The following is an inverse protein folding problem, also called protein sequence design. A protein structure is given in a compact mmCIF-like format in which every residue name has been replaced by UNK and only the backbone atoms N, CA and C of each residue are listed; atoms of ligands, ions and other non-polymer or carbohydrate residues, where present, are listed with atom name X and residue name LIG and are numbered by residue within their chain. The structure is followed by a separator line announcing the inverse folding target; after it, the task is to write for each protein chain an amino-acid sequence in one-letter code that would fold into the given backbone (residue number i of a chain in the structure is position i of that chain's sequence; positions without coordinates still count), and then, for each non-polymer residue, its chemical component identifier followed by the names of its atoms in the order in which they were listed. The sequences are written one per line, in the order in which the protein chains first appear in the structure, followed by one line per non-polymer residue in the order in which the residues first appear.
data_IF_074933483422
#
_entry.id   IF_074933483422
#
_cell.length_a   1.000
_cell.length_b   1.000
_cell.length_c   1.000
_cell.angle_alpha   90.00
_cell.angle_beta   90.00
_cell.angle_gamma   90.00
#
_symmetry.space_group_name_H-M   'P 1'
#
loop_
_entity.id
_entity.type
_entity.pdbx_description
1 polymer ?
#
# COMPACT_ATOMS: atom_id res chain seq x y z
N UNK A 1 7.05 -7.34 2.55
CA UNK A 1 9.18 -7.03 2.95
C UNK A 1 9.49 -6.66 1.87
N UNK A 2 8.58 -5.97 0.70
CA UNK A 2 8.94 -5.81 -0.72
C UNK A 2 9.96 -4.47 -1.04
N UNK A 3 10.22 -3.61 -0.56
CA UNK A 3 10.69 -2.22 -0.50
C UNK A 3 11.87 -1.91 0.08
N UNK A 4 12.02 -2.91 0.73
CA UNK A 4 13.53 -2.27 1.44
C UNK A 4 14.95 -2.13 0.23
N UNK A 5 15.60 -1.02 0.98
CA UNK A 5 16.68 -0.69 0.11
C UNK A 5 16.22 0.10 -0.84
N UNK A 6 15.19 0.59 -1.36
CA UNK A 6 14.55 0.92 -2.73
C UNK A 6 14.68 2.77 -2.51
N UNK A 7 15.57 3.41 -3.41
CA UNK A 7 15.26 4.75 -3.73
C UNK A 7 13.72 5.39 -3.61
N UNK A 8 13.26 6.06 -2.21
CA UNK A 8 12.12 6.67 -2.28
C UNK A 8 12.01 8.03 -2.11
N UNK A 9 10.98 8.72 -2.55
CA UNK A 9 10.65 10.04 -1.99
C UNK A 9 9.30 9.95 -0.75
N UNK A 10 9.87 10.49 0.09
CA UNK A 10 8.46 10.48 0.98
C UNK A 10 8.23 11.71 1.15
N UNK A 11 6.27 12.29 1.10
CA UNK A 11 6.14 13.66 1.68
C UNK A 11 5.31 13.34 3.18
N UNK A 12 5.87 14.69 3.42
CA UNK A 12 4.99 15.18 4.64
C UNK A 12 4.08 16.45 4.80
N UNK A 13 3.58 16.84 5.55
CA UNK A 13 2.93 17.99 5.31
C UNK A 13 4.00 19.08 5.44
N UNK A 14 5.04 19.24 5.89
CA UNK A 14 6.18 20.35 5.53
C UNK A 14 7.25 20.13 4.83
N UNK A 15 7.44 19.07 4.25
CA UNK A 15 8.21 18.68 3.17
C UNK A 15 8.29 17.25 2.77
N UNK A 16 9.27 17.35 1.30
CA UNK A 16 9.54 16.30 0.63
C UNK A 16 10.70 15.43 1.12
N UNK A 17 10.88 14.24 1.66
CA UNK A 17 12.46 13.23 1.91
C UNK A 17 12.75 12.59 0.84
N UNK A 18 13.66 12.50 0.11
CA UNK A 18 13.96 11.29 -0.47
C UNK A 18 15.56 10.90 -0.03
N UNK A 19 15.22 9.58 0.03
CA UNK A 19 15.93 8.78 0.65
C UNK A 19 16.30 6.98 0.62
N UNK A 20 17.26 6.13 0.95
CA UNK A 20 16.87 4.71 1.15
C UNK A 20 15.82 4.40 1.76
N UNK A 21 14.70 3.53 1.51
CA UNK A 21 14.20 2.84 2.68
C UNK A 21 14.73 1.78 3.52
N UNK A 22 14.98 2.19 4.54
CA UNK A 22 15.76 0.79 5.45
C UNK A 22 14.51 -0.22 5.51
N UNK A 23 13.83 0.29 6.50
CA UNK A 23 12.60 -0.66 7.63
C UNK A 23 11.29 0.35 7.45
N UNK A 24 10.19 -0.61 8.05
CA UNK A 24 9.32 -0.05 8.28
C UNK A 24 8.95 -0.86 9.43
N UNK A 25 8.60 -0.06 10.91
CA UNK A 25 8.40 -0.34 11.93
C UNK A 25 6.57 -0.71 12.20
N UNK A 26 6.13 -1.90 12.55
CA UNK A 26 4.99 -2.33 13.26
C UNK A 26 4.66 -2.21 14.98
N UNK A 27 3.46 -1.68 15.31
CA UNK A 27 3.43 -1.66 16.37
C UNK A 27 2.28 -2.29 16.56
N UNK A 28 1.46 -2.52 18.04
CA UNK A 28 0.13 -3.22 18.30
C UNK A 28 -0.78 -2.08 18.66
N UNK A 29 -1.89 -2.11 18.72
CA UNK A 29 -2.60 -1.27 19.70
C UNK A 29 -3.92 -2.11 19.68
N UNK A 30 -4.44 -1.95 21.20
CA UNK A 30 -5.91 -2.34 21.56
C UNK A 30 -7.19 -2.10 21.03
N UNK A 31 -7.47 -2.68 20.37
CA UNK A 31 -9.06 -1.68 19.53
C UNK A 31 -9.95 -1.08 20.62
N UNK A 32 -10.31 0.13 20.06
CA UNK A 32 -10.97 0.93 20.70
C UNK A 32 -12.58 0.19 21.10
N UNK A 33 -12.88 0.15 22.69
CA UNK A 33 -13.59 -0.36 23.16
C UNK A 33 -13.25 -1.82 22.92
N UNK A 34 -12.67 -2.64 22.79
CA UNK A 34 -12.34 -4.38 23.42
C UNK A 34 -11.39 -4.05 24.47
N UNK A 35 -11.10 -4.85 25.56
CA UNK A 35 -10.60 -4.93 26.39
C UNK A 35 -8.98 -6.04 25.79
N UNK A 36 -9.87 -7.05 24.80
CA UNK A 36 -8.85 -8.36 24.62
C UNK A 36 -8.69 -8.20 22.90
N UNK A 37 -8.84 -7.64 22.53
CA UNK A 37 -8.47 -6.91 20.81
C UNK A 37 -7.31 -6.06 20.81
N UNK A 38 -6.61 -6.63 19.61
CA UNK A 38 -5.17 -5.67 19.44
C UNK A 38 -5.15 -5.87 17.73
N UNK A 39 -4.80 -5.36 16.80
CA UNK A 39 -4.77 -4.88 15.52
C UNK A 39 -2.60 -4.46 15.66
N UNK A 40 -2.46 -4.64 14.60
CA UNK A 40 -1.27 -4.09 13.87
C UNK A 40 -1.20 -3.09 13.03
N UNK A 41 -0.26 -2.23 13.54
CA UNK A 41 -0.59 -1.03 12.54
C UNK A 41 1.27 -1.01 12.08
N UNK A 42 1.71 0.03 10.77
CA UNK A 42 2.57 0.23 10.59
C UNK A 42 2.55 2.13 11.29
N UNK A 43 3.84 1.80 12.09
CA UNK A 43 4.19 3.25 13.30
C UNK A 43 4.90 3.99 13.13
N UNK A 44 5.96 3.58 11.86
CA UNK A 44 7.68 4.58 11.93
C UNK A 44 7.94 3.68 10.24
N UNK A 45 8.09 4.77 9.68
CA UNK A 45 8.94 4.62 8.50
C UNK A 45 10.53 5.21 8.82
N UNK A 46 12.07 3.87 8.44
CA UNK A 46 13.26 4.36 8.04
C UNK A 46 13.69 4.82 7.32
N UNK A 47 14.09 6.03 6.81
CA UNK A 47 14.90 6.42 5.72
C UNK A 47 16.59 6.76 5.78
N UNK A 48 17.26 6.37 5.07
CA UNK A 48 18.66 6.83 5.09
C UNK A 48 18.61 7.83 4.03
N UNK A 49 19.37 9.04 4.33
CA UNK A 49 19.43 10.60 3.69
C UNK A 49 20.63 11.11 4.32
N UNK A 50 21.12 11.64 3.39
CA UNK A 50 22.40 12.45 3.87
C UNK A 50 23.38 12.38 4.46
N UNK A 51 23.79 10.55 4.82
CA UNK A 51 24.28 9.84 5.98
C UNK A 51 23.90 9.78 7.25
N UNK A 52 22.66 10.29 7.12
CA UNK A 52 21.30 9.79 8.88
C UNK A 52 20.47 9.15 8.25
N UNK A 53 20.11 8.63 9.62
CA UNK A 53 18.34 7.64 9.54
C UNK A 53 17.51 9.13 9.65
N UNK A 54 16.52 9.04 9.26
CA UNK A 54 15.56 9.78 9.37
C UNK A 54 14.64 8.90 10.09
N UNK A 55 13.83 9.14 10.88
CA UNK A 55 12.72 8.38 11.42
C UNK A 55 11.14 9.51 11.16
N UNK A 56 10.17 8.62 9.85
CA UNK A 56 9.21 9.63 10.40
C UNK A 56 7.98 8.57 10.81
N UNK A 57 7.29 9.21 11.36
CA UNK A 57 6.26 8.74 12.12
C UNK A 57 5.25 8.41 11.01
N UNK A 58 4.39 6.74 10.66
CA UNK A 58 3.36 6.47 9.70
C UNK A 58 2.36 7.65 9.64
N UNK A 59 1.83 8.35 10.46
CA UNK A 59 0.28 9.81 10.45
C UNK A 59 0.94 10.14 9.83
N UNK A 60 2.56 10.80 9.58
CA UNK A 60 3.15 12.29 9.23
C UNK A 60 3.07 11.93 7.51
N UNK A 61 3.39 10.62 7.21
CA UNK A 61 3.32 10.51 5.81
C UNK A 61 2.08 10.48 4.99
N UNK A 62 2.39 11.52 4.15
CA UNK A 62 0.63 11.85 3.23
C UNK A 62 1.38 11.30 1.93
N UNK A 63 2.54 10.67 1.17
CA UNK A 63 2.58 9.68 0.25
C UNK A 63 4.38 9.63 -0.16
N UNK A 64 4.42 8.35 -0.84
CA UNK A 64 5.59 7.74 -1.12
C UNK A 64 5.63 7.39 -2.40
N UNK A 65 6.69 8.25 -3.46
CA UNK A 65 6.75 7.69 -4.74
C UNK A 65 8.52 6.79 -5.01
N UNK A 66 7.84 5.97 -5.54
CA UNK A 66 8.73 5.21 -5.99
C UNK A 66 9.92 5.92 -7.06
N UNK A 67 11.05 5.93 -7.01
CA UNK A 67 11.75 6.32 -7.90
C UNK A 67 12.68 5.61 -8.83
N UNK A 68 12.29 4.07 -9.01
CA UNK A 68 12.95 3.25 -9.90
C UNK A 68 11.87 2.97 -10.76
N UNK A 69 11.60 2.92 -12.30
CA UNK A 69 11.19 3.05 -13.30
C UNK A 69 10.21 1.46 -13.48
N UNK A 70 11.30 0.68 -12.71
CA UNK A 70 10.69 -0.79 -12.82
C UNK A 70 10.00 -1.21 -12.16
N UNK A 71 10.85 -0.92 -10.83
CA UNK A 71 9.32 -1.45 -9.76
C UNK A 71 8.17 -0.64 -9.58
N UNK A 72 7.96 0.41 -10.30
CA UNK A 72 6.71 1.91 -10.67
C UNK A 72 5.74 0.91 -11.10
N UNK A 73 6.58 0.11 -12.42
CA UNK A 73 5.88 -0.78 -13.52
C UNK A 73 5.27 -2.18 -12.70
N UNK A 74 5.88 -2.30 -12.27
CA UNK A 74 5.78 -3.71 -11.47
C UNK A 74 4.60 -3.77 -10.21
N UNK A 75 4.63 -2.22 -9.42
CA UNK A 75 3.37 -2.12 -8.82
C UNK A 75 2.42 -1.85 -9.14
N UNK A 76 2.42 -0.86 -10.27
CA UNK A 76 1.34 -1.00 -11.24
C UNK A 76 0.42 -2.12 -11.83
N UNK A 77 1.22 -2.74 -11.94
CA UNK A 77 0.71 -4.31 -12.92
C UNK A 77 0.04 -5.10 -11.63
N UNK A 78 0.77 -5.40 -10.35
CA UNK A 78 0.36 -5.65 -9.26
C UNK A 78 -1.07 -5.08 -8.81
N UNK A 79 -0.82 -4.26 -8.50
CA UNK A 79 -2.10 -3.08 -8.12
C UNK A 79 -3.38 -3.16 -9.09
N UNK A 80 -3.33 -3.42 -10.53
CA UNK A 80 -4.30 -3.75 -11.22
C UNK A 80 -4.79 -4.70 -11.50
N UNK A 81 -3.58 -6.06 -11.40
CA UNK A 81 -4.60 -7.80 -11.00
C UNK A 81 -5.26 -7.82 -9.67
N UNK A 82 -4.74 -7.57 -8.83
CA UNK A 82 -5.41 -7.28 -7.44
C UNK A 82 -7.00 -6.48 -7.26
N UNK A 83 -6.90 -5.39 -8.28
CA UNK A 83 -8.14 -4.42 -8.51
C UNK A 83 -9.51 -5.43 -9.39
N UNK A 84 -8.68 -6.32 -10.45
CA UNK A 84 -9.68 -7.04 -10.97
C UNK A 84 -9.76 -8.31 -10.55
N UNK A 85 -9.17 -8.91 -9.66
CA UNK A 85 -9.43 -9.57 -8.49
C UNK A 85 -10.46 -9.72 -7.84
N UNK A 86 -10.69 -8.39 -7.31
CA UNK A 86 -11.96 -8.05 -6.58
C UNK A 86 -13.35 -7.58 -7.47
N UNK A 87 -12.89 -6.91 -8.42
CA UNK A 87 -14.12 -6.86 -9.13
C UNK A 87 -15.14 -7.99 -9.10
N UNK A 88 -16.44 -7.47 -8.64
CA UNK A 88 -17.23 -8.46 -8.91
C UNK A 88 -17.61 -8.80 -10.30
N UNK A 89 -17.65 -10.47 -10.69
CA UNK A 89 -17.80 -10.89 -12.07
C UNK A 89 -19.16 -9.83 -12.44
N UNK A 90 -18.60 -9.74 -14.24
CA UNK A 90 -20.37 -9.66 -14.47
C UNK A 90 -21.23 -10.50 -14.72
N UNK A 91 -22.77 -10.51 -14.17
CA UNK A 91 -23.49 -11.30 -13.97
C UNK A 91 -23.47 -11.83 -15.77
N UNK A 92 -23.78 -13.34 -15.53
CA UNK A 92 -23.87 -14.08 -16.82
C UNK A 92 -25.20 -13.98 -17.44
N UNK A 93 -24.91 -13.70 -18.47
CA UNK A 93 -25.89 -13.73 -19.85
C UNK A 93 -27.23 -14.33 -19.79
N UNK A 94 -28.00 -13.80 -19.19
CA UNK A 94 -29.61 -14.15 -19.24
C UNK A 94 -29.82 -15.40 -20.63
N UNK A 95 -29.56 -16.45 -20.60
CA UNK A 95 -30.20 -17.07 -21.71
C UNK A 95 -31.31 -16.59 -22.20
N UNK A 96 -31.76 -16.59 -23.17
CA UNK A 96 -32.99 -16.10 -23.95
C UNK A 96 -34.03 -17.38 -23.90
N UNK A 97 -34.94 -17.40 -23.12
CA UNK A 97 -35.83 -18.13 -22.93
C UNK A 97 -36.95 -17.87 -23.93
N UNK A 98 -36.76 -17.62 -25.30
CA UNK A 98 -37.70 -17.47 -26.34
C UNK A 98 -37.81 -18.29 -27.28
N UNK A 99 -37.17 -19.31 -26.82
CA UNK A 99 -36.97 -21.04 -27.90
C UNK A 99 -38.19 -21.71 -27.53
N UNK A 100 -38.56 -21.56 -26.31
CA UNK A 100 -39.79 -22.52 -25.51
C UNK A 100 -41.23 -22.26 -26.44
N UNK A 101 -41.63 -21.90 -27.57
CA UNK A 101 -43.06 -22.01 -28.25
C UNK A 101 -42.79 -21.47 -29.68
N UNK A 102 -42.49 -22.16 -30.60
CA UNK A 102 -43.14 -22.32 -31.67
C UNK A 102 -43.51 -24.03 -32.34
#
# INVERSE_FOLDING_TARGET
ESCRGAEVEVGTASESIRGRLLSVEKARRVVEGSTDETEWYYATVHLFTEGSVRKLAFGDVDGVALQDPRLQEQLEASLIAEVESKMPKPAAPLEDAREAIA
#
